data_IF_533357148035
#
_entry.id   IF_533357148035
#
_cell.length_a   1.000
_cell.length_b   1.000
_cell.length_c   1.000
_cell.angle_alpha   90.00
_cell.angle_beta   90.00
_cell.angle_gamma   90.00
#
_symmetry.space_group_name_H-M   'P 1'
#
loop_
_entity.id
_entity.type
_entity.pdbx_description
1 polymer ?
#
# COMPACT_ATOMS: atom_id res chain seq x y z
N UNK A 1 -11.41 -15.28 2.23
CA UNK A 1 -10.13 -14.73 2.96
C UNK A 1 -10.07 -13.00 3.54
N UNK A 2 -9.18 -12.18 4.41
CA UNK A 2 -8.67 -11.05 4.36
C UNK A 2 -8.10 -10.63 3.57
N UNK A 3 -8.35 -9.21 3.32
CA UNK A 3 -7.52 -8.75 1.93
C UNK A 3 -6.30 -8.12 2.63
N UNK A 4 -4.97 -8.41 2.54
CA UNK A 4 -3.44 -8.47 3.35
C UNK A 4 -3.72 -6.09 2.90
N UNK A 5 -3.82 -5.77 3.92
CA UNK A 5 -3.51 -4.15 4.16
C UNK A 5 -2.16 -3.96 3.75
N UNK A 6 -1.11 -5.07 3.82
CA UNK A 6 0.41 -4.52 2.83
C UNK A 6 0.65 -5.49 2.35
N UNK A 7 0.95 -6.11 0.85
CA UNK A 7 1.76 -7.12 -0.27
C UNK A 7 2.97 -6.59 -0.91
N UNK A 8 3.65 -7.64 -1.25
CA UNK A 8 4.69 -7.29 -2.20
C UNK A 8 4.26 -7.90 -3.38
N UNK A 9 4.52 -7.12 -4.40
CA UNK A 9 3.83 -7.42 -5.74
C UNK A 9 5.23 -7.30 -6.69
N UNK A 10 5.63 -8.32 -7.47
CA UNK A 10 6.62 -8.33 -8.57
C UNK A 10 8.21 -9.48 -8.49
N UNK A 11 7.99 -9.84 -7.24
CA UNK A 11 9.53 -10.91 -7.06
C UNK A 11 10.78 -9.64 -6.51
N UNK A 12 11.56 -9.65 -7.09
CA UNK A 12 13.26 -8.60 -7.26
C UNK A 12 13.05 -7.26 -7.31
N UNK A 13 12.48 -6.90 -8.82
CA UNK A 13 11.76 -6.21 -9.34
C UNK A 13 10.06 -5.82 -8.81
N UNK A 14 10.46 -5.95 -7.88
CA UNK A 14 8.88 -5.71 -7.04
C UNK A 14 8.49 -4.45 -6.19
N UNK A 15 7.64 -4.34 -6.20
CA UNK A 15 7.08 -2.98 -5.34
C UNK A 15 6.20 -3.59 -4.01
N UNK A 16 6.14 -2.68 -2.62
CA UNK A 16 4.99 -2.62 -2.25
C UNK A 16 3.90 -2.51 -2.42
N UNK A 17 3.22 -2.88 -2.35
CA UNK A 17 1.35 -2.18 -2.19
C UNK A 17 0.65 -2.80 -0.82
N UNK A 18 -0.10 -1.12 -0.46
CA UNK A 18 -0.26 -0.69 0.69
C UNK A 18 -2.47 -0.66 0.16
N UNK A 19 -3.01 -0.70 0.80
CA UNK A 19 -4.36 -0.24 1.45
C UNK A 19 -4.61 1.43 2.02
N UNK A 20 -5.03 1.65 1.16
CA UNK A 20 -5.35 3.27 1.75
C UNK A 20 -6.25 2.93 2.38
N UNK A 21 -6.22 2.98 3.78
CA UNK A 21 -7.34 2.96 5.11
C UNK A 21 -8.35 4.09 5.14
N UNK A 22 -7.68 4.81 4.65
CA UNK A 22 -8.47 6.40 4.94
C UNK A 22 -9.71 6.29 4.33
N UNK A 23 -9.80 5.57 3.12
CA UNK A 23 -10.87 5.63 2.22
C UNK A 23 -11.90 4.88 2.74
N UNK A 24 -11.45 3.56 3.55
CA UNK A 24 -12.32 2.57 4.08
C UNK A 24 -13.54 3.21 5.00
N UNK A 25 -14.94 2.42 4.93
CA UNK A 25 -14.90 1.47 4.25
C UNK A 25 -15.54 1.62 2.86
N UNK A 26 -15.50 2.97 2.23
CA UNK A 26 -16.32 3.44 1.33
C UNK A 26 -15.80 3.67 -0.18
N UNK A 27 -14.43 3.38 -0.06
CA UNK A 27 -13.55 2.73 -1.11
C UNK A 27 -12.23 2.49 -0.48
N UNK A 28 -12.27 1.52 -2.12
CA UNK A 28 -10.78 0.43 -1.57
C UNK A 28 -9.97 0.87 -2.91
N UNK A 29 -8.54 1.54 -2.16
CA UNK A 29 -7.91 2.18 -3.26
C UNK A 29 -6.12 1.53 -2.65
N UNK A 30 -5.70 0.86 -3.74
CA UNK A 30 -4.12 0.61 -3.36
C UNK A 30 -3.14 1.77 -4.00
N UNK A 31 -1.90 1.93 -2.69
CA UNK A 31 -0.95 2.73 -3.08
C UNK A 31 -0.03 2.01 -3.34
N UNK A 32 0.91 2.09 -4.47
CA UNK A 32 1.91 1.34 -4.80
C UNK A 32 3.20 2.00 -4.43
N UNK A 33 4.33 1.48 -3.91
CA UNK A 33 5.77 2.46 -3.07
C UNK A 33 6.38 1.26 -3.76
N UNK A 34 7.51 2.11 -4.81
CA UNK A 34 8.60 1.59 -5.14
C UNK A 34 9.40 2.20 -4.54
N UNK A 35 9.63 3.25 -3.91
CA UNK A 35 10.64 3.81 -2.99
C UNK A 35 10.57 3.58 -1.55
N UNK A 36 11.79 3.98 -0.77
CA UNK A 36 11.68 4.03 0.79
C UNK A 36 10.49 5.21 1.43
N UNK A 37 10.89 6.68 0.26
CA UNK A 37 10.32 7.50 0.74
C UNK A 37 9.09 7.45 0.45
N UNK A 38 8.75 6.78 -0.36
CA UNK A 38 7.08 6.52 -0.84
C UNK A 38 6.31 5.87 0.02
N UNK A 39 6.98 5.09 0.96
CA UNK A 39 6.31 4.31 2.05
C UNK A 39 6.07 4.95 3.21
N UNK A 40 7.16 5.78 3.50
CA UNK A 40 7.64 6.74 4.57
C UNK A 40 6.58 7.67 4.49
N UNK A 41 6.21 8.21 3.04
CA UNK A 41 4.90 9.86 3.25
C UNK A 41 3.69 8.59 3.60
N UNK A 42 3.37 7.77 2.77
CA UNK A 42 1.96 7.04 3.04
C UNK A 42 2.09 6.51 4.41
N UNK A 43 2.55 6.42 5.42
CA UNK A 43 2.75 5.77 6.92
C UNK A 43 2.42 7.37 7.42
N UNK A 44 2.90 8.46 6.59
CA UNK A 44 2.59 9.84 7.61
C UNK A 44 0.98 10.02 7.12
N UNK A 45 0.29 9.62 6.37
CA UNK A 45 -0.63 10.52 5.95
C UNK A 45 -1.92 9.43 5.87
N UNK A 46 -1.68 8.13 6.24
CA UNK A 46 -2.70 7.16 6.48
C UNK A 46 -2.91 6.22 7.50
#
# INVERSE_FOLDING_TARGET
MPEPTVRWVGGLDGRMELIDQTLLPTEYKVIACRTVEEVWEAIKVL
#
